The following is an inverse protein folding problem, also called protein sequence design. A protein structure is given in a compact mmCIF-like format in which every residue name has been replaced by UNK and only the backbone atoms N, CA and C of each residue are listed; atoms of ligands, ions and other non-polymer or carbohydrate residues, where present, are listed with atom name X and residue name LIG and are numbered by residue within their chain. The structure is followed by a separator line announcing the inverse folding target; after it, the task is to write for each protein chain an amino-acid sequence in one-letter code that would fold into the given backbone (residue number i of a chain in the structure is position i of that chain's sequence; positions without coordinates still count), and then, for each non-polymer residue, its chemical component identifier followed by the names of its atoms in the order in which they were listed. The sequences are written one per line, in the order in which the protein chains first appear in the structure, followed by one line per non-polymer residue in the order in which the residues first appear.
data_IF_322909878019
#
_entry.id   IF_322909878019
#
_cell.length_a   1.000
_cell.length_b   1.000
_cell.length_c   1.000
_cell.angle_alpha   90.00
_cell.angle_beta   90.00
_cell.angle_gamma   90.00
#
_symmetry.space_group_name_H-M   'P 1'
#
loop_
_entity.id
_entity.type
_entity.pdbx_description
1 polymer ?
#
# COMPACT_ATOMS: atom_id res chain seq x y z
N UNK A 1 -12.27 19.46 -14.76
CA UNK A 1 -11.35 18.67 -13.89
C UNK A 1 -10.97 18.77 -12.26
N UNK A 2 -11.57 20.72 -12.16
CA UNK A 2 -11.21 20.70 -10.32
C UNK A 2 -12.79 20.09 -9.44
N UNK A 3 -13.41 20.20 -10.00
CA UNK A 3 -14.81 18.95 -9.65
C UNK A 3 -14.48 17.85 -9.47
N UNK A 4 -13.92 17.13 -9.74
CA UNK A 4 -13.05 15.81 -10.56
C UNK A 4 -12.39 15.53 -9.05
N UNK A 5 -11.40 16.20 -9.25
CA UNK A 5 -10.53 16.28 -7.99
C UNK A 5 -11.38 16.89 -6.74
N UNK A 6 -12.00 17.79 -6.53
CA UNK A 6 -13.23 18.37 -4.80
C UNK A 6 -13.59 16.65 -5.14
N UNK A 7 -14.37 15.90 -5.85
CA UNK A 7 -14.75 14.78 -5.47
C UNK A 7 -14.02 13.74 -5.22
N UNK A 8 -12.72 13.72 -5.01
CA UNK A 8 -12.40 12.16 -4.67
C UNK A 8 -11.60 12.73 -3.34
N UNK A 9 -11.26 14.06 -3.19
CA UNK A 9 -10.73 14.66 -1.27
C UNK A 9 -12.40 14.76 -1.03
N UNK A 10 -13.49 14.33 -0.95
CA UNK A 10 -14.52 14.47 -0.35
C UNK A 10 -14.71 13.33 0.44
N UNK A 11 -14.96 14.14 1.89
CA UNK A 11 -14.84 12.23 2.86
C UNK A 11 -16.22 12.36 3.70
N UNK A 12 -16.62 13.81 4.08
CA UNK A 12 -17.97 14.04 4.65
C UNK A 12 -18.78 13.22 3.79
N UNK A 13 -20.05 12.27 4.57
CA UNK A 13 -21.01 11.55 4.00
C UNK A 13 -20.75 9.64 3.37
N UNK A 14 -19.25 9.65 3.07
CA UNK A 14 -19.08 8.22 2.29
C UNK A 14 -19.43 7.22 3.40
N UNK A 15 -19.40 6.19 3.23
CA UNK A 15 -19.89 5.18 3.60
C UNK A 15 -18.14 4.30 3.56
N UNK A 16 -17.98 3.48 4.23
CA UNK A 16 -16.40 2.43 4.09
C UNK A 16 -16.09 1.70 3.18
N UNK A 17 -17.31 1.54 2.43
CA UNK A 17 -17.29 0.85 1.03
C UNK A 17 -16.48 2.29 0.18
N UNK A 18 -16.32 2.97 0.22
CA UNK A 18 -16.22 4.08 -1.15
C UNK A 18 -14.92 4.64 0.03
N UNK A 19 -15.15 5.06 1.03
CA UNK A 19 -13.08 4.83 1.52
C UNK A 19 -12.37 3.92 1.38
N UNK A 20 -12.58 2.69 1.33
CA UNK A 20 -11.60 1.48 1.01
C UNK A 20 -11.39 0.75 -0.53
N UNK A 21 -12.76 1.43 -1.47
CA UNK A 21 -12.48 1.56 -2.92
C UNK A 21 -11.68 2.39 -3.30
N UNK A 22 -11.61 4.11 -2.35
CA UNK A 22 -10.19 4.93 -2.89
C UNK A 22 -9.42 4.34 -2.58
N UNK A 23 -9.19 4.20 -1.28
CA UNK A 23 -7.68 3.51 -0.62
C UNK A 23 -7.19 2.82 -1.39
N UNK A 24 -7.73 1.67 -1.56
CA UNK A 24 -7.22 0.44 -2.61
C UNK A 24 -6.64 1.25 -3.59
N UNK A 25 -7.72 1.83 -4.57
CA UNK A 25 -6.77 2.42 -5.82
C UNK A 25 -6.09 3.35 -5.82
N UNK A 26 -5.95 4.59 -4.86
CA UNK A 26 -4.42 5.26 -4.60
C UNK A 26 -3.53 4.23 -4.54
N UNK A 27 -3.80 3.38 -3.28
CA UNK A 27 -3.01 2.52 -3.10
C UNK A 27 -1.96 1.61 -4.24
N UNK A 28 -2.61 1.21 -5.15
CA UNK A 28 -2.75 0.55 -6.71
C UNK A 28 -1.34 1.51 -7.48
N UNK A 29 -1.98 2.67 -7.75
CA UNK A 29 -1.57 3.69 -8.38
C UNK A 29 0.09 4.05 -7.84
N UNK A 30 0.39 4.10 -6.41
CA UNK A 30 1.06 4.25 -5.75
C UNK A 30 2.32 3.22 -5.81
N UNK A 31 1.16 1.75 -5.74
CA UNK A 31 2.25 0.59 -5.54
C UNK A 31 2.95 0.45 -7.34
N UNK A 32 2.06 0.72 -8.36
CA UNK A 32 2.72 0.66 -9.60
C UNK A 32 3.51 1.79 -9.95
N UNK A 33 3.82 3.22 -9.59
CA UNK A 33 4.70 3.62 -9.70
C UNK A 33 5.82 3.34 -9.13
N UNK A 34 5.76 2.88 -7.87
CA UNK A 34 6.86 2.39 -7.04
C UNK A 34 7.97 1.39 -7.58
N UNK A 35 6.60 0.07 -8.14
CA UNK A 35 7.71 -0.99 -9.23
C UNK A 35 8.24 -0.35 -10.03
N UNK A 36 7.61 0.40 -11.00
CA UNK A 36 8.56 1.14 -12.22
C UNK A 36 9.78 1.88 -11.55
N UNK A 37 9.67 2.54 -10.48
CA UNK A 37 10.88 2.82 -9.55
C UNK A 37 11.91 1.44 -9.20
N UNK A 38 11.37 0.48 -8.79
CA UNK A 38 12.19 -0.43 -8.18
C UNK A 38 12.80 -1.40 -9.33
N UNK A 39 11.99 -1.32 -10.71
CA UNK A 39 12.33 -1.64 -11.49
C UNK A 39 13.63 -1.24 -12.06
N UNK A 40 14.08 0.05 -12.27
CA UNK A 40 14.78 0.63 -12.20
C UNK A 40 16.06 0.80 -11.48
N UNK A 41 15.66 0.47 -9.99
CA UNK A 41 17.17 0.26 -8.80
C UNK A 41 17.82 -1.00 -9.00
N UNK A 42 17.06 -2.07 -9.57
CA UNK A 42 17.27 -3.63 -9.95
C UNK A 42 18.07 -3.39 -11.10
N UNK A 43 17.84 -2.80 -11.93
CA UNK A 43 18.52 -2.66 -13.36
C UNK A 43 19.49 -1.89 -13.24
N UNK A 44 19.96 -1.44 -12.15
CA UNK A 44 21.77 -0.65 -12.13
C UNK A 44 22.24 -2.23 -11.54
N UNK A 45 21.59 -3.06 -10.95
CA UNK A 45 22.87 -4.11 -11.26
C UNK A 45 23.14 -4.35 -12.70
N UNK A 46 22.93 -4.34 -13.81
CA UNK A 46 23.43 -4.55 -14.40
C UNK A 46 24.69 -3.25 -14.70
N UNK A 47 24.87 -2.14 -14.06
CA UNK A 47 26.05 -1.53 -14.24
C UNK A 47 27.10 -1.81 -13.40
N UNK A 48 26.74 -2.53 -12.04
CA UNK A 48 28.04 -3.01 -11.14
C UNK A 48 27.73 -2.76 -10.29
N UNK A 49 28.08 -3.46 -8.97
CA UNK A 49 27.49 -3.08 -7.89
C UNK A 49 27.88 -1.87 -6.99
N UNK A 50 28.63 -1.31 -7.52
CA UNK A 50 29.03 0.29 -6.90
C UNK A 50 27.55 0.96 -6.90
N UNK A 51 27.28 0.90 -8.31
CA UNK A 51 26.04 1.86 -8.68
C UNK A 51 24.79 1.30 -8.39
N UNK A 52 24.22 -0.23 -7.37
CA UNK A 52 23.30 -0.87 -6.96
C UNK A 52 23.58 -0.10 -5.79
N UNK A 53 24.66 -0.15 -4.40
CA UNK A 53 24.95 0.02 -3.17
C UNK A 53 24.94 1.70 -3.67
N UNK A 54 25.50 2.29 -4.73
CA UNK A 54 24.96 3.75 -4.27
C UNK A 54 23.79 4.10 -3.83
N UNK A 55 22.75 3.32 -4.96
CA UNK A 55 21.78 3.76 -4.63
C UNK A 55 20.69 3.20 -3.31
N UNK A 56 21.03 1.94 -3.11
CA UNK A 56 20.69 1.46 -1.82
C UNK A 56 21.07 2.49 -0.81
N UNK A 57 21.97 3.07 -0.62
CA UNK A 57 22.67 4.18 0.32
C UNK A 57 21.96 5.19 0.71
N UNK A 58 21.19 5.63 -0.22
CA UNK A 58 20.01 6.83 -0.63
C UNK A 58 18.66 6.37 0.39
N UNK A 59 18.46 5.15 0.38
CA UNK A 59 18.16 4.72 1.66
C UNK A 59 18.06 3.98 2.85
N UNK A 60 19.42 4.03 2.94
CA UNK A 60 19.88 3.61 4.53
C UNK A 60 19.96 4.38 5.85
N UNK A 61 19.00 4.18 6.23
CA UNK A 61 18.78 4.89 7.57
C UNK A 61 17.52 5.27 8.08
N UNK A 62 16.80 6.01 8.49
CA UNK A 62 15.98 6.96 9.00
C UNK A 62 14.83 7.12 8.13
N UNK A 63 15.19 7.63 6.58
CA UNK A 63 14.10 8.03 5.47
C UNK A 63 14.22 6.72 4.72
N UNK A 64 15.13 5.89 4.59
CA UNK A 64 14.73 4.43 4.40
C UNK A 64 13.54 3.57 4.84
N UNK A 65 14.41 3.72 6.94
CA UNK A 65 12.66 2.99 7.76
C UNK A 65 11.15 3.92 7.22
N UNK A 66 11.21 5.21 7.20
CA UNK A 66 9.96 6.17 6.86
C UNK A 66 9.78 5.63 5.62
N UNK A 67 10.18 5.31 4.77
CA UNK A 67 9.98 4.62 3.14
C UNK A 67 9.07 3.67 3.44
N UNK A 68 9.88 2.53 4.10
CA UNK A 68 9.95 1.02 4.34
C UNK A 68 8.38 1.07 4.60
N UNK A 69 8.27 1.51 5.51
CA UNK A 69 6.74 1.44 6.75
C UNK A 69 5.79 2.34 6.05
N UNK A 70 6.33 2.85 4.81
CA UNK A 70 4.51 3.66 4.48
C UNK A 70 4.87 2.87 3.07
N UNK A 71 5.79 2.67 2.47
CA UNK A 71 5.17 1.11 1.34
C UNK A 71 4.51 -0.05 1.67
N UNK A 72 4.98 -0.36 2.88
CA UNK A 72 4.62 -1.61 3.43
C UNK A 72 3.01 -1.49 3.83
N UNK A 73 2.49 -0.09 4.57
CA UNK A 73 1.43 0.18 4.52
C UNK A 73 0.26 0.07 3.33
N UNK A 74 1.07 1.29 1.99
CA UNK A 74 0.16 1.06 0.85
C UNK A 74 0.21 -0.60 0.27
N UNK A 75 1.38 -1.37 0.56
CA UNK A 75 0.69 -2.72 -0.17
C UNK A 75 -0.23 -3.62 0.94
N UNK A 76 -0.05 -3.54 1.91
CA UNK A 76 -1.06 -3.93 2.90
C UNK A 76 -2.61 -3.82 2.65
N UNK A 77 -2.63 -2.50 2.40
CA UNK A 77 -4.21 -1.37 2.39
C UNK A 77 -4.36 -2.25 0.58
N UNK A 78 -3.65 -2.41 0.19
CA UNK A 78 -4.05 -2.50 -1.55
C UNK A 78 -4.25 -4.69 -1.72
N UNK A 79 -3.58 -4.87 -0.95
CA UNK A 79 -3.61 -6.26 -1.02
C UNK A 79 -5.08 -6.89 -0.27
N UNK A 80 -4.92 -6.60 1.14
CA UNK A 80 -5.92 -7.00 2.25
C UNK A 80 -7.68 -6.39 1.67
N UNK A 81 -7.50 -4.79 1.20
CA UNK A 81 -9.17 -4.32 0.58
C UNK A 81 -9.50 -5.06 -1.09
N UNK A 82 -7.70 -5.74 -1.76
CA UNK A 82 -7.73 -6.43 -3.01
C UNK A 82 -8.74 -7.83 -2.79
N UNK A 83 -7.96 -8.23 -2.40
CA UNK A 83 -8.26 -9.87 -1.89
C UNK A 83 -9.89 -9.64 -1.46
N UNK A 84 -10.56 -8.72 -0.54
CA UNK A 84 -12.14 -8.89 -0.21
C UNK A 84 -12.62 -7.91 -1.42
N UNK A 85 -12.25 -7.45 -2.47
CA UNK A 85 -13.14 -7.07 -3.35
C UNK A 85 -12.79 -8.29 -4.72
N UNK A 86 -12.09 -9.19 -4.96
CA UNK A 86 -12.09 -9.92 -5.39
C UNK A 86 -12.68 -10.96 -5.03
N UNK A 87 -13.07 -11.53 -3.68
CA UNK A 87 -14.00 -12.41 -3.30
C UNK A 87 -15.15 -11.92 -3.64
N UNK A 88 -15.19 -10.67 -2.97
CA UNK A 88 -17.11 -10.38 -2.98
C UNK A 88 -17.35 -10.07 -4.79
N UNK A 89 -16.81 -9.44 -5.56
CA UNK A 89 -16.82 -9.33 -7.10
C UNK A 89 -17.15 -10.40 -7.55
N UNK A 90 -16.26 -11.52 -7.24
CA UNK A 90 -16.50 -13.03 -8.02
C UNK A 90 -17.89 -13.58 -7.72
N UNK A 91 -18.31 -13.01 -6.69
CA UNK A 91 -19.80 -12.98 -5.98
C UNK A 91 -19.84 -14.53 -4.62
N UNK A 92 -19.00 -14.23 -4.19
CA UNK A 92 -18.67 -15.17 -2.60
C UNK A 92 -18.79 -14.36 -1.29
N UNK A 93 -19.94 -14.61 -0.97
CA UNK A 93 -20.17 -14.43 0.62
C UNK A 93 -21.09 -12.64 0.35
N UNK A 94 -21.44 -12.55 -0.61
CA UNK A 94 -22.31 -11.76 -0.64
C UNK A 94 -23.11 -11.10 -0.11
N UNK A 95 -23.84 -11.90 1.13
CA UNK A 95 -24.77 -11.10 2.15
C UNK A 95 -23.88 -10.86 3.52
N UNK A 96 -22.76 -11.50 3.14
CA UNK A 96 -21.47 -11.01 4.94
C UNK A 96 -20.41 -9.84 3.63
N UNK A 97 -20.88 -9.17 2.76
CA UNK A 97 -20.12 -8.61 2.38
C UNK A 97 -19.39 -6.81 3.53
N UNK A 98 -20.44 -6.64 4.35
CA UNK A 98 -19.72 -5.24 5.48
C UNK A 98 -19.03 -6.23 6.58
N UNK A 99 -19.23 -7.32 7.08
CA UNK A 99 -18.49 -8.52 7.73
C UNK A 99 -16.83 -8.44 7.45
N UNK A 100 -17.37 -8.69 5.74
CA UNK A 100 -16.19 -8.66 5.04
C UNK A 100 -15.00 -7.63 5.52
N UNK A 101 -15.31 -6.70 4.75
CA UNK A 101 -15.07 -5.30 4.73
C UNK A 101 -14.54 -4.95 6.18
N UNK A 102 -14.97 -5.25 6.97
CA UNK A 102 -14.78 -5.01 8.66
C UNK A 102 -13.39 -5.74 8.63
N UNK A 103 -13.65 -7.26 8.58
CA UNK A 103 -12.11 -8.18 8.85
C UNK A 103 -11.32 -7.75 7.89
N UNK A 104 -11.30 -7.24 6.59
CA UNK A 104 -9.86 -6.46 5.52
C UNK A 104 -9.15 -5.82 6.24
N UNK A 105 -10.83 -4.60 6.69
CA UNK A 105 -9.46 -3.89 7.82
C UNK A 105 -8.82 -3.77 9.24
N UNK A 106 -9.51 -5.08 9.65
CA UNK A 106 -8.75 -5.46 11.18
C UNK A 106 -7.59 -5.87 10.54
N UNK A 107 -7.38 -6.90 9.60
CA UNK A 107 -6.52 -7.55 9.18
C UNK A 107 -5.62 -6.48 8.79
N UNK A 108 -6.15 -5.36 8.16
CA UNK A 108 -4.98 -4.94 7.34
C UNK A 108 -3.34 -3.83 8.59
N UNK A 109 -4.82 -3.16 9.47
CA UNK A 109 -4.19 -2.78 10.81
C UNK A 109 -3.00 -3.63 11.52
N UNK A 110 -3.68 -4.77 11.72
CA UNK A 110 -3.19 -5.50 12.18
C UNK A 110 -1.00 -5.79 11.45
N UNK A 111 -1.77 -6.19 10.41
CA UNK A 111 -0.64 -6.16 9.18
C UNK A 111 0.12 -5.16 9.38
N UNK A 112 -0.05 -4.12 9.01
CA UNK A 112 0.65 -2.48 9.52
C UNK A 112 1.15 -2.89 10.56
N UNK A 113 0.59 -2.59 11.35
CA UNK A 113 1.33 -2.68 13.18
C UNK A 113 2.36 -3.57 13.23
N UNK A 114 1.99 -5.02 12.66
CA UNK A 114 3.29 -5.61 13.15
C UNK A 114 3.84 -5.33 12.12
N UNK A 115 4.02 -5.47 10.59
CA UNK A 115 5.16 -4.90 9.70
C UNK A 115 5.80 -3.83 10.16
N UNK A 116 5.35 -2.43 10.41
CA UNK A 116 5.83 -1.63 10.71
C UNK A 116 6.58 -1.52 11.74
N UNK A 117 6.15 -2.32 12.86
CA UNK A 117 7.33 -3.03 14.56
C UNK A 117 8.34 -3.70 13.97
N UNK A 118 8.24 -4.48 13.05
CA UNK A 118 9.73 -5.65 12.66
C UNK A 118 10.24 -5.05 11.67
N UNK A 119 10.34 -3.46 11.10
CA UNK A 119 10.73 -2.32 10.29
C UNK A 119 11.14 -1.75 11.27
N UNK A 120 10.70 -1.17 11.95
CA UNK A 120 11.18 -0.73 12.93
C UNK A 120 12.66 -1.41 13.77
N UNK A 121 12.17 -2.39 14.14
CA UNK A 121 13.61 -3.60 15.12
C UNK A 121 14.51 -3.77 13.97
N UNK A 122 14.66 -3.06 12.40
CA UNK A 122 15.93 -3.56 12.14
C UNK A 122 16.88 -2.51 12.51
N UNK A 123 16.17 -1.18 12.65
CA UNK A 123 17.72 0.14 13.52
C UNK A 123 17.91 -0.22 14.78
N UNK A 124 17.47 -0.60 15.61
CA UNK A 124 17.09 -0.86 16.73
C UNK A 124 18.64 -1.95 17.55
#
# INVERSE_FOLDING_TARGET
MREVLESWFRLKGRSLEHLSFAARRLAGIIMALYLLLHLVDISTLALGEEAYSALLNLFSGRLGLLADSLLWSILVIHGTLGVYSAFVEAGYFLQHRRTLLVMAWISAIMLIAIGVWVIAGVLA
#
